data_IF_139112937010
#
_entry.id   IF_139112937010
#
_cell.length_a   1.000
_cell.length_b   1.000
_cell.length_c   1.000
_cell.angle_alpha   90.00
_cell.angle_beta   90.00
_cell.angle_gamma   90.00
#
_symmetry.space_group_name_H-M   'P 1'
#
loop_
_entity.id
_entity.type
_entity.pdbx_description
1 polymer ?
#
# COMPACT_ATOMS: atom_id res chain seq x y z
N UNK A 1 1.03 -10.15 -1.59
CA UNK A 1 0.59 -9.05 -1.18
C UNK A 1 0.19 -8.34 -1.69
N UNK A 2 -1.28 -7.62 -1.95
CA UNK A 2 -2.21 -7.09 -2.92
C UNK A 2 -1.85 -5.57 -1.88
N UNK A 3 -2.64 -4.55 -2.57
CA UNK A 3 -3.10 -3.20 -1.98
C UNK A 3 -4.53 -2.82 -1.68
N UNK A 4 -4.74 -1.63 -0.83
CA UNK A 4 -5.99 -1.34 -0.08
C UNK A 4 -6.01 -2.88 1.28
N UNK A 5 -6.77 -1.97 2.31
CA UNK A 5 -7.80 -2.99 3.01
C UNK A 5 -8.13 -4.21 2.84
N UNK A 6 -8.80 -4.44 1.55
CA UNK A 6 -9.38 -5.78 1.05
C UNK A 6 -8.83 -6.45 0.32
N UNK A 7 -7.73 -5.69 -0.16
CA UNK A 7 -6.22 -6.61 -0.85
C UNK A 7 -7.00 -6.78 -2.33
N UNK A 8 -7.69 -5.77 -3.03
CA UNK A 8 -8.54 -5.87 -4.13
C UNK A 8 -7.49 -5.43 -5.39
N UNK A 9 -6.42 -4.86 -4.94
CA UNK A 9 -5.52 -4.42 -6.45
C UNK A 9 -4.33 -5.17 -6.00
N UNK A 10 -3.18 -5.98 -6.78
CA UNK A 10 -2.64 -7.02 -6.97
C UNK A 10 -0.96 -5.97 -6.65
N UNK A 11 -0.98 -4.80 -7.09
CA UNK A 11 0.52 -4.62 -6.55
C UNK A 11 0.10 -2.86 -6.80
N UNK A 12 1.22 -1.68 -6.84
CA UNK A 12 0.54 -0.40 -6.66
C UNK A 12 0.60 -0.09 -8.09
N UNK A 13 0.66 -0.24 -9.09
CA UNK A 13 0.31 0.18 -10.59
C UNK A 13 -1.31 0.06 -10.88
N UNK A 14 -1.62 -1.30 -10.09
CA UNK A 14 -3.26 -1.74 -10.40
C UNK A 14 -3.67 -0.37 -8.93
N UNK A 15 -3.00 -0.43 -8.37
CA UNK A 15 -3.71 0.62 -7.00
C UNK A 15 -3.68 1.98 -7.78
N UNK A 16 -2.56 2.52 -7.81
CA UNK A 16 -2.81 4.01 -8.82
C UNK A 16 -4.06 4.37 -9.21
N UNK A 17 -4.86 3.64 -10.46
CA UNK A 17 -5.56 3.69 -10.89
C UNK A 17 -7.11 3.91 -10.02
N UNK A 18 -6.81 3.72 -9.36
CA UNK A 18 -8.27 3.43 -8.59
C UNK A 18 -8.59 4.96 -8.15
N UNK A 19 -7.81 5.37 -7.17
CA UNK A 19 -8.30 7.02 -6.51
C UNK A 19 -8.28 7.87 -7.69
N UNK A 20 -7.41 8.02 -8.75
CA UNK A 20 -7.65 9.00 -10.00
C UNK A 20 -9.03 8.75 -10.48
N UNK A 21 -9.96 7.72 -10.33
CA UNK A 21 -11.13 7.60 -11.07
C UNK A 21 -12.73 7.42 -9.92
N UNK A 22 -11.79 7.16 -8.86
CA UNK A 22 -13.33 7.12 -7.64
C UNK A 22 -14.26 8.29 -7.96
N UNK A 23 -14.85 8.30 -7.29
CA UNK A 23 -16.04 9.65 -7.62
C UNK A 23 -15.94 10.62 -6.35
N UNK A 24 -15.85 9.74 -5.31
CA UNK A 24 -15.32 10.16 -3.75
C UNK A 24 -13.94 10.56 -3.29
N UNK A 25 -12.58 10.67 -4.72
CA UNK A 25 -11.37 10.54 -4.55
C UNK A 25 -11.20 11.76 -5.27
N UNK A 26 -10.01 11.80 -6.50
CA UNK A 26 -10.05 12.43 -7.40
C UNK A 26 -11.10 12.77 -8.66
N UNK A 27 -12.18 11.66 -8.98
CA UNK A 27 -12.77 11.75 -9.73
C UNK A 27 -12.55 12.34 -11.28
N UNK A 28 -11.37 11.46 -11.90
CA UNK A 28 -11.07 11.93 -13.33
C UNK A 28 -11.10 10.56 -14.02
N UNK A 29 -11.03 11.08 -15.42
CA UNK A 29 -11.45 9.54 -16.07
C UNK A 29 -9.85 9.19 -16.49
N UNK A 30 -9.49 8.09 -16.90
CA UNK A 30 -8.38 7.63 -17.85
C UNK A 30 -8.07 8.71 -19.40
N UNK A 31 -8.70 9.06 -20.20
CA UNK A 31 -8.81 9.49 -20.85
C UNK A 31 -8.94 10.88 -21.25
N UNK A 32 -9.24 11.95 -19.79
CA UNK A 32 -8.67 13.30 -19.45
C UNK A 32 -7.46 13.40 -19.10
N UNK A 33 -7.12 12.45 -18.22
CA UNK A 33 -5.77 12.37 -17.61
C UNK A 33 -4.44 12.41 -18.08
N UNK A 34 -4.91 11.40 -19.95
CA UNK A 34 -3.78 11.27 -21.10
C UNK A 34 -3.56 12.50 -21.56
N UNK A 35 -5.38 13.34 -21.72
CA UNK A 35 -4.97 14.40 -22.63
C UNK A 35 -4.49 15.58 -21.88
N UNK A 36 -4.62 15.57 -20.65
CA UNK A 36 -4.02 16.57 -19.55
C UNK A 36 -2.49 16.57 -19.47
N UNK A 37 -2.08 15.36 -19.38
CA UNK A 37 -0.55 15.15 -19.30
C UNK A 37 -0.36 15.49 -21.05
N UNK A 38 -0.64 15.00 -22.13
CA UNK A 38 -0.23 15.83 -23.44
C UNK A 38 -0.42 17.17 -23.81
N UNK A 39 -1.30 18.01 -22.91
CA UNK A 39 -1.07 19.11 -23.29
C UNK A 39 -0.45 20.30 -22.42
N UNK A 40 0.50 19.36 -21.20
CA UNK A 40 1.24 20.00 -20.84
C UNK A 40 3.04 20.04 -21.58
N UNK A 41 3.34 20.59 -22.18
CA UNK A 41 4.67 20.79 -22.72
C UNK A 41 5.49 20.00 -22.06
N UNK A 42 6.05 20.08 -20.62
CA UNK A 42 7.04 19.34 -20.00
C UNK A 42 7.15 17.93 -19.67
N UNK A 43 5.46 17.46 -20.03
CA UNK A 43 5.42 15.84 -19.64
C UNK A 43 5.47 15.64 -20.73
N UNK A 44 5.79 15.94 -21.96
CA UNK A 44 6.11 14.82 -23.07
C UNK A 44 7.87 14.31 -23.27
N UNK A 45 8.63 15.46 -22.95
CA UNK A 45 10.08 14.82 -23.14
C UNK A 45 10.35 13.48 -21.87
N UNK A 46 9.63 14.10 -20.63
CA UNK A 46 9.71 13.57 -19.51
C UNK A 46 9.25 11.62 -19.66
N UNK A 47 8.43 11.80 -20.11
CA UNK A 47 7.79 10.61 -20.47
C UNK A 47 8.10 9.54 -21.88
N UNK A 48 8.75 10.00 -22.78
CA UNK A 48 9.58 10.02 -23.73
C UNK A 48 10.48 9.57 -23.01
N UNK A 49 11.41 10.07 -22.33
CA UNK A 49 12.43 9.57 -21.15
C UNK A 49 12.40 8.48 -20.45
N UNK A 50 11.32 8.56 -19.81
CA UNK A 50 10.93 7.54 -18.98
C UNK A 50 10.67 5.86 -19.59
N UNK A 51 9.76 6.34 -20.99
CA UNK A 51 9.38 5.19 -21.38
C UNK A 51 9.47 5.36 -23.07
N UNK A 52 11.30 5.14 -23.58
CA UNK A 52 11.74 5.12 -24.07
C UNK A 52 11.42 4.39 -25.66
N UNK A 53 11.22 3.35 -25.37
CA UNK A 53 10.72 1.93 -25.98
C UNK A 53 9.37 1.74 -26.67
N UNK A 54 8.21 2.86 -25.99
CA UNK A 54 7.17 2.97 -26.13
C UNK A 54 6.73 3.63 -27.01
N UNK A 55 5.63 3.29 -28.51
CA UNK A 55 5.30 4.49 -29.89
C UNK A 55 4.70 5.64 -29.41
N UNK A 56 4.02 5.38 -27.76
CA UNK A 56 3.51 6.19 -27.35
C UNK A 56 3.18 6.07 -25.68
N UNK A 57 4.54 7.34 -25.06
CA UNK A 57 4.50 6.67 -23.97
C UNK A 57 3.96 7.80 -23.18
N UNK A 58 3.12 8.59 -23.22
CA UNK A 58 1.86 9.14 -22.60
C UNK A 58 0.54 8.12 -22.48
N UNK A 59 0.39 7.01 -21.67
CA UNK A 59 -0.52 6.72 -21.05
C UNK A 59 -1.40 6.36 -19.36
N UNK A 60 -2.07 6.37 -19.53
CA UNK A 60 -2.37 5.68 -18.08
C UNK A 60 -1.94 4.93 -17.67
N UNK A 61 -2.01 3.73 -18.15
CA UNK A 61 -0.45 2.69 -17.40
C UNK A 61 0.90 3.15 -17.06
N UNK A 62 0.85 3.79 -18.63
CA UNK A 62 2.14 4.10 -18.16
C UNK A 62 2.28 5.62 -16.94
N UNK A 63 1.35 6.32 -16.80
CA UNK A 63 0.89 7.13 -15.59
C UNK A 63 1.63 6.21 -14.17
N UNK A 64 0.47 4.97 -14.44
CA UNK A 64 0.74 4.28 -13.24
C UNK A 64 1.76 3.32 -12.51
N UNK A 65 2.72 3.02 -14.07
CA UNK A 65 4.10 2.88 -13.58
C UNK A 65 4.60 3.60 -13.20
N UNK A 66 4.76 4.92 -13.70
CA UNK A 66 6.02 6.03 -13.35
C UNK A 66 5.48 6.20 -11.64
N UNK A 67 4.44 6.28 -11.27
CA UNK A 67 3.69 5.91 -9.52
C UNK A 67 4.23 5.20 -8.66
N UNK A 68 4.08 3.71 -9.24
CA UNK A 68 4.71 2.76 -8.52
C UNK A 68 5.97 2.96 -8.57
N UNK A 69 6.75 3.14 -9.30
CA UNK A 69 8.11 3.02 -9.19
C UNK A 69 8.65 3.91 -8.30
N UNK A 70 8.04 4.96 -8.68
CA UNK A 70 8.46 6.42 -7.17
C UNK A 70 7.90 6.01 -5.94
N UNK A 71 6.64 5.27 -5.51
CA UNK A 71 6.22 4.85 -4.26
C UNK A 71 7.43 3.64 -3.86
N UNK A 72 8.15 2.63 -4.79
CA UNK A 72 8.80 1.77 -4.57
C UNK A 72 10.23 2.15 -3.35
N UNK A 73 10.02 3.68 -4.31
CA UNK A 73 11.79 4.58 -3.65
C UNK A 73 10.90 4.88 -2.06
N UNK A 74 9.85 5.18 -1.68
CA UNK A 74 9.28 5.65 -0.41
C UNK A 74 9.74 4.76 0.57
N UNK A 75 10.96 3.67 0.35
CA UNK A 75 10.74 2.85 1.92
C UNK A 75 11.67 4.09 3.27
N UNK A 76 11.31 3.65 4.12
CA UNK A 76 11.47 4.03 5.46
C UNK A 76 12.93 2.95 6.04
N UNK A 77 13.91 3.16 5.88
CA UNK A 77 14.86 2.17 6.03
C UNK A 77 15.20 2.89 8.00
N UNK A 78 16.09 1.68 8.60
CA UNK A 78 16.75 2.37 9.57
C UNK A 78 15.97 2.76 10.71
N UNK A 79 14.64 2.16 10.64
CA UNK A 79 14.20 2.16 12.01
C UNK A 79 15.22 1.84 13.20
N UNK A 80 15.01 2.42 14.64
CA UNK A 80 15.76 1.72 15.78
C UNK A 80 15.35 0.24 15.97
N UNK A 81 13.92 -0.32 15.54
CA UNK A 81 13.70 -1.82 15.71
C UNK A 81 14.80 -2.33 14.67
N UNK A 82 14.97 -1.67 12.89
CA UNK A 82 15.47 -2.17 12.12
C UNK A 82 16.90 -2.40 12.48
N UNK A 83 17.59 -1.50 13.41
CA UNK A 83 19.28 -1.64 13.98
C UNK A 83 19.50 -2.58 14.98
N UNK A 84 18.27 -2.73 15.76
CA UNK A 84 18.20 -3.57 17.10
C UNK A 84 18.16 -4.59 15.84
N UNK A 85 17.48 -5.31 14.98
CA UNK A 85 17.64 -6.45 14.33
C UNK A 85 18.76 -6.67 13.25
N UNK A 86 19.24 -5.47 12.92
CA UNK A 86 20.69 -5.89 12.73
C UNK A 86 22.00 -6.53 13.77
N UNK A 87 21.53 -5.97 14.88
CA UNK A 87 22.42 -6.51 15.84
C UNK A 87 22.92 -5.26 16.97
N UNK A 88 22.58 -4.01 16.34
CA UNK A 88 22.51 -3.09 17.77
C UNK A 88 21.60 -2.96 18.59
N UNK A 89 22.05 -3.47 20.12
CA UNK A 89 20.46 -4.23 21.04
C UNK A 89 20.50 -2.83 21.86
N UNK A 90 21.68 -1.80 21.67
CA UNK A 90 21.33 -0.51 22.57
C UNK A 90 20.65 0.63 21.40
N UNK A 91 19.84 0.03 20.38
CA UNK A 91 19.11 1.21 19.45
C UNK A 91 17.58 1.09 19.98
N UNK A 92 17.22 0.31 21.04
CA UNK A 92 16.22 0.25 21.66
C UNK A 92 16.28 0.34 23.00
N UNK A 93 15.34 1.06 23.83
CA UNK A 93 15.45 1.33 25.40
C UNK A 93 14.77 -0.16 26.31
N UNK A 94 15.07 -0.37 27.37
CA UNK A 94 14.94 -1.02 27.51
C UNK A 94 13.32 -1.52 28.06
N UNK A 95 12.53 -0.37 27.63
CA UNK A 95 11.27 -0.75 28.10
C UNK A 95 10.61 -1.01 26.44
N UNK A 96 11.59 -0.83 25.64
CA UNK A 96 10.88 -0.92 23.92
C UNK A 96 11.08 -2.45 23.59
N UNK A 97 12.29 -2.93 24.48
CA UNK A 97 12.61 -4.44 24.57
C UNK A 97 11.44 -5.15 25.06
N UNK A 98 11.12 -4.79 26.70
CA UNK A 98 9.93 -5.27 27.03
C UNK A 98 8.84 -5.18 26.64
N UNK A 99 8.57 -4.24 25.32
CA UNK A 99 7.49 -4.38 24.51
C UNK A 99 7.09 -4.91 23.47
N UNK A 100 8.41 -5.28 22.93
CA UNK A 100 8.44 -6.32 21.77
C UNK A 100 8.23 -7.77 22.66
N UNK A 101 9.08 -8.09 23.44
CA UNK A 101 8.50 -9.51 24.07
C UNK A 101 7.07 -9.53 24.32
N UNK A 102 6.59 -8.78 25.12
CA UNK A 102 4.90 -8.71 24.97
C UNK A 102 4.13 -9.62 23.40
N UNK A 103 4.69 -8.25 22.79
CA UNK A 103 4.13 -8.24 21.13
C UNK A 103 4.23 -10.00 20.27
N UNK A 104 5.81 -10.18 21.30
CA UNK A 104 6.10 -11.75 20.28
C UNK A 104 5.12 -12.99 21.10
N UNK A 105 4.89 -12.85 22.75
CA UNK A 105 4.36 -14.13 23.76
C UNK A 105 3.10 -13.56 23.27
N UNK A 106 2.23 -12.51 23.51
CA UNK A 106 1.30 -12.49 22.48
C UNK A 106 0.41 -12.83 21.65
N UNK A 107 1.13 -13.04 20.78
CA UNK A 107 0.80 -13.82 19.57
C UNK A 107 0.84 -12.64 18.25
N UNK A 108 0.74 -11.56 18.37
CA UNK A 108 0.96 -10.49 17.56
C UNK A 108 1.49 -10.60 16.09
N UNK A 109 2.87 -11.30 16.45
CA UNK A 109 3.35 -12.02 15.14
C UNK A 109 2.90 -12.97 14.12
N UNK A 110 1.92 -13.35 14.63
CA UNK A 110 0.92 -14.26 13.87
C UNK A 110 0.14 -13.35 12.84
N UNK A 111 -0.11 -12.63 12.65
CA UNK A 111 -0.45 -11.64 11.41
C UNK A 111 0.47 -10.12 11.88
N UNK A 112 1.37 -10.07 12.51
CA UNK A 112 2.42 -8.79 12.16
C UNK A 112 3.84 -9.26 11.95
N UNK A 113 4.08 -9.73 11.11
CA UNK A 113 5.61 -10.10 11.02
C UNK A 113 6.26 -9.83 9.55
N UNK A 114 7.62 -10.35 9.20
CA UNK A 114 8.09 -10.53 7.68
C UNK A 114 9.05 -8.65 7.77
N UNK A 115 9.48 -8.18 6.83
CA UNK A 115 9.80 -7.10 7.03
C UNK A 115 9.02 -5.67 6.92
N UNK A 116 7.98 -5.91 6.66
CA UNK A 116 6.39 -4.85 7.14
C UNK A 116 6.08 -4.80 8.13
N UNK A 117 6.06 -5.86 9.03
CA UNK A 117 5.99 -6.22 10.42
C UNK A 117 4.00 -6.17 10.08
N UNK A 118 3.61 -6.95 9.08
CA UNK A 118 2.08 -6.84 8.53
C UNK A 118 2.03 -6.85 6.94
N UNK A 119 0.70 -6.90 6.49
CA UNK A 119 0.83 -6.54 5.13
C UNK A 119 0.65 -8.50 4.41
N UNK A 120 1.04 -9.52 5.27
CA UNK A 120 1.20 -10.24 4.90
C UNK A 120 0.20 -11.47 4.43
N UNK A 121 -1.21 -11.13 4.45
CA UNK A 121 -2.15 -11.89 4.51
C UNK A 121 -3.64 -10.88 5.09
N UNK A 122 -4.62 -11.69 4.87
CA UNK A 122 -6.30 -11.21 5.19
C UNK A 122 -6.50 -12.51 6.60
N UNK A 123 -6.94 -11.25 7.29
CA UNK A 123 -7.70 -11.87 8.53
C UNK A 123 -8.53 -11.41 9.30
N UNK A 124 -10.17 -12.12 10.12
CA UNK A 124 -11.11 -11.83 10.30
C UNK A 124 -10.54 -10.54 11.40
N UNK A 125 -11.46 -9.55 11.02
CA UNK A 125 -11.41 -8.46 11.80
C UNK A 125 -12.52 -8.44 13.16
N UNK A 126 -11.70 -9.40 14.06
CA UNK A 126 -12.70 -9.58 15.35
C UNK A 126 -12.38 -10.90 15.61
N UNK A 127 -11.36 -11.71 15.56
CA UNK A 127 -11.01 -13.33 15.80
C UNK A 127 -11.38 -13.75 16.48
N UNK A 128 -11.79 -12.88 17.61
CA UNK A 128 -12.01 -13.81 19.37
C UNK A 128 -13.42 -12.95 19.88
N UNK A 129 -13.54 -11.66 19.62
CA UNK A 129 -14.40 -10.85 20.09
C UNK A 129 -14.39 -9.84 18.54
N UNK A 130 -15.82 -9.89 18.35
CA UNK A 130 -16.01 -8.69 17.58
C UNK A 130 -15.73 -7.12 18.23
N UNK A 131 -15.30 -6.32 17.33
CA UNK A 131 -14.87 -5.17 17.32
C UNK A 131 -16.73 -4.22 17.69
N UNK A 132 -16.47 -3.20 18.54
CA UNK A 132 -17.86 -2.10 18.19
C UNK A 132 -18.22 -1.54 16.95
N UNK A 133 -19.47 -1.22 16.11
CA UNK A 133 -19.88 -0.54 15.39
C UNK A 133 -19.37 0.41 14.37
N UNK A 134 -18.61 0.75 16.16
CA UNK A 134 -17.81 2.27 15.89
C UNK A 134 -16.38 1.83 14.90
N UNK A 135 -15.92 0.90 15.51
CA UNK A 135 -15.22 0.48 15.35
C UNK A 135 -15.10 -0.42 14.33
N UNK A 136 -15.62 -1.70 13.66
CA UNK A 136 -15.92 -2.59 12.73
C UNK A 136 -17.43 -2.13 12.27
N UNK A 137 -17.45 -1.09 11.40
CA UNK A 137 -19.01 -0.47 10.65
C UNK A 137 -19.34 -1.65 9.83
N UNK A 138 -21.09 -2.37 10.17
CA UNK A 138 -21.99 -3.16 9.47
C UNK A 138 -21.78 -2.89 8.13
N UNK A 139 -21.12 -1.76 7.87
CA UNK A 139 -21.17 -1.48 6.28
C UNK A 139 -20.33 -2.12 5.36
N UNK A 140 -18.85 -1.99 5.96
CA UNK A 140 -17.85 -2.62 5.71
C UNK A 140 -17.32 -3.87 5.73
N UNK A 141 -17.95 -4.67 4.84
CA UNK A 141 -17.64 -6.32 4.71
C UNK A 141 -16.08 -6.63 4.57
N UNK A 142 -15.30 -5.56 4.06
CA UNK A 142 -13.92 -5.66 3.75
C UNK A 142 -13.92 -6.82 2.79
N UNK A 143 -13.67 -7.44 2.71
CA UNK A 143 -12.66 -8.56 1.14
C UNK A 143 -14.17 -9.46 0.94
N UNK A 144 -14.71 -9.50 1.49
CA UNK A 144 -16.28 -10.24 1.30
C UNK A 144 -16.71 -9.27 -0.41
N UNK A 145 -16.85 -8.52 -0.06
CA UNK A 145 -17.06 -7.12 -1.45
C UNK A 145 -16.49 -7.61 -2.68
N UNK A 146 -14.94 -8.49 -2.34
CA UNK A 146 -13.78 -8.43 -3.47
C UNK A 146 -14.44 -10.40 -3.98
N UNK A 147 -14.64 -10.65 -3.19
CA UNK A 147 -14.05 -12.14 -3.37
C UNK A 147 -16.00 -13.04 -3.47
N UNK A 148 -16.81 -12.23 -2.69
CA UNK A 148 -17.96 -13.19 -2.22
C UNK A 148 -18.02 -14.15 -1.28
N UNK A 149 -17.36 -14.35 -1.08
CA UNK A 149 -16.37 -15.46 -0.05
C UNK A 149 -16.51 -15.44 1.11
N UNK A 150 -17.10 -15.61 2.38
CA UNK A 150 -17.09 -16.12 3.74
C UNK A 150 -15.33 -16.51 4.11
#
# INVERSE_FOLDING_TARGET
VAQFWDGRAEDLQAQAKGPVQASVEMNNKPEEVVRTLQCIPGYAPLFQRAFPAAKSPITFDNMATAIELFEATLLTPDAPFDRYLKGNRKSLTPKEEEGLRVFMDKGCVACHAGTNVGGAGYFPFGVREAPTAEIRPTGDEGRFKVTNTA
#
